data_IF_067637642663
#
_entry.id   IF_067637642663
#
_cell.length_a   1.000
_cell.length_b   1.000
_cell.length_c   1.000
_cell.angle_alpha   90.00
_cell.angle_beta   90.00
_cell.angle_gamma   90.00
#
_symmetry.space_group_name_H-M   'P 1'
#
loop_
_entity.id
_entity.type
_entity.pdbx_description
1 polymer ?
#
# COMPACT_ATOMS: atom_id res chain seq x y z
N UNK A 1 23.61 20.61 -3.76
CA UNK A 1 22.70 19.32 -3.42
C UNK A 1 21.41 20.12 -3.81
N UNK A 2 20.47 19.35 -4.36
CA UNK A 2 19.41 19.91 -4.63
C UNK A 2 18.62 18.63 -4.00
N UNK A 3 17.63 19.15 -2.88
CA UNK A 3 16.84 18.29 -2.53
C UNK A 3 15.46 18.28 -3.35
N UNK A 4 15.22 16.92 -4.18
CA UNK A 4 14.10 16.86 -4.85
C UNK A 4 13.31 16.16 -4.19
N UNK A 5 11.92 16.84 -3.44
CA UNK A 5 10.97 16.70 -2.79
C UNK A 5 9.64 15.38 -3.87
N UNK A 6 10.32 13.74 -3.58
CA UNK A 6 9.27 12.83 -4.40
C UNK A 6 7.75 13.46 -3.50
N UNK A 7 7.26 14.64 -4.41
CA UNK A 7 5.91 14.49 -4.33
C UNK A 7 5.31 13.08 -4.78
N UNK A 8 4.39 12.72 -3.74
CA UNK A 8 3.59 11.67 -4.15
C UNK A 8 2.92 11.55 -5.64
N UNK A 9 2.87 11.23 -6.05
CA UNK A 9 2.32 11.12 -7.52
C UNK A 9 0.98 11.42 -6.86
N UNK A 10 -0.42 12.31 -7.54
CA UNK A 10 -1.88 11.90 -7.13
C UNK A 10 -1.90 11.32 -8.40
N UNK A 11 -1.98 9.51 -8.25
CA UNK A 11 -2.42 8.53 -9.27
C UNK A 11 -3.15 8.09 -8.68
N UNK A 12 -4.72 7.80 -9.30
CA UNK A 12 -5.94 7.48 -8.88
C UNK A 12 -5.37 5.62 -8.88
N UNK A 13 -5.16 5.06 -7.40
CA UNK A 13 -5.21 4.01 -7.31
C UNK A 13 -6.27 3.31 -8.41
N UNK A 14 -5.65 2.20 -9.26
CA UNK A 14 -6.58 1.25 -10.50
C UNK A 14 -6.95 0.21 -9.81
N UNK A 15 -8.53 0.35 -9.30
CA UNK A 15 -8.96 -1.15 -8.92
C UNK A 15 -9.62 -1.48 -9.67
N UNK A 16 -9.12 -2.84 -9.92
CA UNK A 16 -9.52 -4.09 -10.95
C UNK A 16 -10.30 -4.83 -9.99
N UNK A 17 -11.77 -4.74 -10.13
CA UNK A 17 -12.44 -5.85 -10.09
C UNK A 17 -12.99 -7.11 -11.11
N UNK A 18 -13.67 -8.10 -10.68
CA UNK A 18 -14.28 -9.14 -11.62
C UNK A 18 -15.74 -8.14 -11.95
N UNK A 19 -15.84 -8.71 -13.52
CA UNK A 19 -17.08 -7.94 -13.93
C UNK A 19 -18.50 -7.77 -13.15
N UNK A 20 -18.57 -9.08 -12.35
CA UNK A 20 -19.57 -9.13 -11.19
C UNK A 20 -19.74 -8.21 -10.28
N UNK A 21 -18.58 -8.23 -9.70
CA UNK A 21 -18.34 -6.81 -8.98
C UNK A 21 -18.91 -6.20 -9.43
N UNK A 22 -18.00 -5.31 -10.10
CA UNK A 22 -18.29 -3.96 -11.32
C UNK A 22 -19.77 -3.57 -11.18
N UNK A 23 -20.69 -4.69 -11.85
CA UNK A 23 -21.88 -4.76 -12.28
C UNK A 23 -22.44 -4.39 -10.87
N UNK A 24 -22.40 -4.70 -10.04
CA UNK A 24 -22.93 -4.82 -8.55
C UNK A 24 -22.85 -2.86 -7.76
N UNK A 25 -21.60 -3.13 -8.27
CA UNK A 25 -20.95 -1.21 -7.25
C UNK A 25 -21.62 -0.03 -8.36
N UNK A 26 -21.79 -0.63 -9.89
CA UNK A 26 -22.58 0.37 -11.38
C UNK A 26 -23.90 0.20 -10.47
N UNK A 27 -24.39 -1.11 -10.01
CA UNK A 27 -25.98 -0.43 -9.79
C UNK A 27 -26.55 0.02 -8.28
N UNK A 28 -25.21 -0.03 -7.28
CA UNK A 28 -25.11 0.15 -6.02
C UNK A 28 -25.20 2.32 -6.29
N UNK A 29 -24.23 2.46 -7.09
CA UNK A 29 -23.99 3.88 -7.40
C UNK A 29 -25.28 4.85 -8.09
N UNK A 30 -25.68 4.00 -9.03
CA UNK A 30 -27.30 4.33 -9.58
C UNK A 30 -28.43 4.19 -8.87
N UNK A 31 -28.24 3.27 -7.94
CA UNK A 31 -29.46 3.64 -6.99
C UNK A 31 -29.27 4.46 -5.99
N UNK A 32 -27.77 4.79 -5.42
CA UNK A 32 -27.51 5.74 -4.16
C UNK A 32 -27.25 7.39 -5.01
N UNK A 33 -27.61 7.83 -6.15
CA UNK A 33 -27.06 8.52 -7.07
C UNK A 33 -25.67 9.13 -6.83
N UNK A 34 -24.69 7.94 -6.72
CA UNK A 34 -23.10 8.22 -6.08
C UNK A 34 -22.59 7.66 -7.43
N UNK A 35 -21.01 8.80 -7.23
CA UNK A 35 -19.96 8.04 -8.27
C UNK A 35 -19.70 6.86 -7.74
N UNK A 36 -19.22 5.71 -8.89
CA UNK A 36 -18.79 4.32 -8.78
C UNK A 36 -17.28 4.75 -7.94
N UNK A 37 -16.90 5.52 -7.46
CA UNK A 37 -15.76 5.97 -6.92
C UNK A 37 -15.87 6.50 -5.41
N UNK A 38 -17.01 6.77 -5.17
CA UNK A 38 -17.58 6.93 -3.72
C UNK A 38 -18.03 6.27 -3.12
N UNK A 39 -18.67 5.32 -3.87
CA UNK A 39 -19.31 3.87 -3.57
C UNK A 39 -17.68 3.17 -3.71
N UNK A 40 -17.09 2.97 -3.94
CA UNK A 40 -15.61 1.74 -3.74
C UNK A 40 -15.14 2.28 -2.85
N UNK A 41 -14.81 3.80 -2.11
CA UNK A 41 -14.42 3.96 -1.06
C UNK A 41 -15.09 4.02 -0.21
N UNK A 42 -16.18 3.77 0.31
CA UNK A 42 -16.95 3.85 1.06
C UNK A 42 -17.25 2.14 1.20
N UNK A 43 -17.11 1.64 0.40
CA UNK A 43 -16.85 -0.16 1.34
C UNK A 43 -15.61 -0.64 1.54
N UNK A 44 -14.75 0.01 0.90
CA UNK A 44 -13.32 0.04 0.99
C UNK A 44 -12.90 0.54 2.82
N UNK A 45 -13.61 1.76 3.36
CA UNK A 45 -13.26 2.48 4.08
C UNK A 45 -14.40 1.44 5.14
N UNK A 46 -15.30 1.21 5.17
CA UNK A 46 -16.12 -0.16 5.75
C UNK A 46 -15.15 -1.22 5.91
N UNK A 47 -14.80 -1.80 5.21
CA UNK A 47 -13.85 -2.92 5.27
C UNK A 47 -12.90 -2.95 5.99
N UNK A 48 -12.48 -1.70 5.53
CA UNK A 48 -10.72 -1.14 6.55
C UNK A 48 -11.63 -1.11 8.35
N UNK A 49 -12.74 -0.73 8.91
CA UNK A 49 -12.88 -0.34 9.92
C UNK A 49 -13.37 -1.79 10.35
N UNK A 50 -13.63 -2.63 9.79
CA UNK A 50 -14.32 -4.18 10.48
C UNK A 50 -12.56 -5.17 10.19
N UNK A 51 -11.95 -4.67 9.20
CA UNK A 51 -10.84 -5.62 9.15
C UNK A 51 -10.48 -5.54 10.46
N UNK A 52 -9.97 -6.93 11.66
CA UNK A 52 -9.25 -7.11 12.36
C UNK A 52 -7.75 -7.25 11.83
N UNK A 53 -6.83 -6.20 12.58
CA UNK A 53 -5.38 -6.50 12.17
C UNK A 53 -5.24 -7.43 13.13
N UNK A 54 -4.66 -8.17 12.37
CA UNK A 54 -3.71 -9.51 12.62
C UNK A 54 -2.43 -9.13 12.31
N UNK A 55 -1.57 -8.08 13.37
CA UNK A 55 -0.35 -8.03 13.11
C UNK A 55 0.16 -9.09 14.02
N UNK A 56 0.92 -9.78 12.36
CA UNK A 56 1.95 -10.52 12.48
C UNK A 56 2.97 -9.82 12.67
N UNK A 57 4.11 -9.36 13.84
CA UNK A 57 5.20 -9.40 13.83
C UNK A 57 6.05 -9.76 13.02
N UNK A 58 6.53 -9.38 11.36
CA UNK A 58 7.15 -10.06 10.66
C UNK A 58 8.43 -9.82 10.94
N UNK A 59 9.40 -10.02 11.70
CA UNK A 59 10.70 -9.81 12.00
C UNK A 59 11.70 -10.12 10.54
N UNK A 60 11.62 -9.36 10.04
CA UNK A 60 12.50 -8.97 8.42
C UNK A 60 13.89 -9.41 9.51
N UNK A 61 14.70 -10.05 9.21
CA UNK A 61 16.27 -10.66 9.79
C UNK A 61 16.86 -9.77 8.40
N UNK A 62 17.10 -8.58 8.66
CA UNK A 62 18.11 -8.15 7.85
C UNK A 62 19.52 -8.32 7.63
N UNK A 63 19.92 -9.37 7.00
CA UNK A 63 21.56 -9.73 7.22
C UNK A 63 22.63 -8.98 6.31
N UNK A 64 23.07 -7.85 7.04
CA UNK A 64 23.85 -7.03 6.22
C UNK A 64 25.44 -7.29 6.00
N UNK A 65 25.63 -8.15 4.94
CA UNK A 65 27.21 -8.62 4.56
C UNK A 65 28.42 -7.38 4.30
N UNK A 66 28.65 -7.13 5.58
CA UNK A 66 30.06 -6.19 4.91
C UNK A 66 31.36 -6.92 4.52
N UNK A 67 31.18 -6.34 3.21
CA UNK A 67 32.70 -6.79 2.50
C UNK A 67 33.83 -5.55 3.37
N UNK A 68 35.07 -5.94 3.12
CA UNK A 68 35.63 -4.76 3.52
C UNK A 68 36.51 -4.54 4.45
N UNK A 69 36.09 -4.94 5.81
CA UNK A 69 36.64 -4.85 6.85
C UNK A 69 38.40 -5.30 6.95
N UNK A 70 39.31 -4.89 6.28
CA UNK A 70 40.71 -4.59 6.36
C UNK A 70 41.18 -4.99 7.90
N UNK A 71 40.94 -6.49 8.74
CA UNK A 71 41.91 -6.58 9.70
C UNK A 71 43.21 -6.58 9.74
N UNK A 72 43.60 -5.72 10.72
CA UNK A 72 44.89 -5.14 11.55
C UNK A 72 46.13 -5.73 10.40
N UNK A 73 47.42 -4.72 10.73
CA UNK A 73 48.70 -5.21 11.07
C UNK A 73 49.35 -3.92 11.33
N UNK A 74 48.83 -3.41 12.94
CA UNK A 74 49.47 -3.19 13.30
C UNK A 74 50.20 -3.65 14.29
N UNK A 75 51.71 -4.01 13.66
CA UNK A 75 52.78 -4.86 14.43
C UNK A 75 53.89 -3.87 14.60
N UNK A 76 54.22 -3.39 15.69
CA UNK A 76 55.61 -2.99 16.77
C UNK A 76 55.87 -1.53 16.00
#
# INVERSE_FOLDING_TARGET
MIEVEKKPKSTYSRIRCANDIYEQIADIANECDLTLKEVSDALLGYALAHSQVISSEKTVIESRLIIGEIEDDNNH
#
